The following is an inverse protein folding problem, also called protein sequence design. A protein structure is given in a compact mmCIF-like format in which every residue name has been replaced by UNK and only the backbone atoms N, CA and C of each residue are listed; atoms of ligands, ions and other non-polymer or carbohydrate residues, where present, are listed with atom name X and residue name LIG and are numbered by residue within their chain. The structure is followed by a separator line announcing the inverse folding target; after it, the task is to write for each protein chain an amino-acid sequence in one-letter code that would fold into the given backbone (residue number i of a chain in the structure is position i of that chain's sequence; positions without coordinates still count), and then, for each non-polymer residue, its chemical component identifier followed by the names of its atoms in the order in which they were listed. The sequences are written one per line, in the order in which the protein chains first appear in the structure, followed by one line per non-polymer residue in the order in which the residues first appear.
data_IF_249561378744
#
_entry.id   IF_249561378744
#
_cell.length_a   1.000
_cell.length_b   1.000
_cell.length_c   1.000
_cell.angle_alpha   90.00
_cell.angle_beta   90.00
_cell.angle_gamma   90.00
#
_symmetry.space_group_name_H-M   'P 1'
#
loop_
_entity.id
_entity.type
_entity.pdbx_description
1 polymer ?
#
# COMPACT_ATOMS: atom_id res chain seq x y z
N UNK A 1 17.00 -62.14 -34.89
CA UNK A 1 18.30 -61.61 -34.84
C UNK A 1 17.91 -60.44 -34.73
N UNK A 2 17.50 -59.50 -33.77
CA UNK A 2 16.70 -58.19 -34.10
C UNK A 2 18.42 -57.52 -33.12
N UNK A 3 18.32 -56.39 -34.17
CA UNK A 3 19.93 -55.73 -34.10
C UNK A 3 18.98 -54.82 -33.60
N UNK A 4 19.48 -53.98 -32.32
CA UNK A 4 18.92 -52.66 -31.73
C UNK A 4 18.87 -51.67 -32.16
N UNK A 5 18.71 -50.90 -32.78
CA UNK A 5 19.28 -49.21 -33.51
C UNK A 5 19.90 -48.41 -32.92
N UNK A 6 20.93 -49.28 -31.68
CA UNK A 6 21.36 -48.18 -30.58
C UNK A 6 22.95 -47.75 -31.38
N UNK A 7 23.44 -49.45 -32.15
CA UNK A 7 24.69 -49.42 -32.04
C UNK A 7 25.34 -48.97 -33.55
N UNK A 8 24.83 -47.85 -34.16
CA UNK A 8 25.66 -47.21 -35.27
C UNK A 8 25.50 -46.01 -35.20
N UNK A 9 25.04 -44.97 -33.47
CA UNK A 9 25.32 -43.60 -33.23
C UNK A 9 27.08 -43.70 -33.23
N UNK A 10 27.52 -42.70 -34.12
CA UNK A 10 28.76 -42.50 -34.00
C UNK A 10 29.16 -41.69 -32.47
N UNK A 11 30.38 -41.63 -31.81
CA UNK A 11 30.65 -40.77 -30.47
C UNK A 11 30.42 -38.93 -31.28
N UNK A 12 30.45 -38.76 -32.49
CA UNK A 12 30.06 -37.13 -33.18
C UNK A 12 28.98 -37.00 -32.97
N UNK A 13 27.97 -37.97 -33.91
CA UNK A 13 26.74 -37.73 -33.67
C UNK A 13 26.19 -37.55 -31.93
N UNK A 14 26.44 -37.86 -30.89
CA UNK A 14 25.95 -37.97 -29.41
C UNK A 14 26.26 -37.02 -29.11
N UNK A 15 27.85 -36.18 -29.51
CA UNK A 15 27.78 -35.29 -28.77
C UNK A 15 27.89 -34.00 -29.51
N UNK A 16 27.38 -33.78 -30.72
CA UNK A 16 26.59 -32.93 -31.63
C UNK A 16 24.91 -32.76 -31.19
N UNK A 17 24.58 -33.75 -30.96
CA UNK A 17 23.16 -33.78 -30.27
C UNK A 17 22.86 -32.99 -28.72
N UNK A 18 24.11 -33.74 -28.06
CA UNK A 18 24.22 -32.72 -26.57
C UNK A 18 24.54 -31.39 -26.52
N UNK A 19 25.05 -31.00 -27.54
CA UNK A 19 25.59 -29.77 -27.95
C UNK A 19 23.97 -28.73 -28.17
N UNK A 20 23.41 -29.79 -29.05
CA UNK A 20 22.40 -29.24 -29.58
C UNK A 20 21.01 -28.98 -28.52
N UNK A 21 21.30 -30.02 -27.60
CA UNK A 21 20.16 -29.55 -26.17
C UNK A 21 20.94 -28.92 -25.43
N UNK A 22 21.93 -28.34 -25.24
CA UNK A 22 22.54 -27.48 -24.02
C UNK A 22 22.15 -26.54 -24.58
N UNK A 23 22.33 -26.19 -26.02
CA UNK A 23 22.38 -24.46 -26.52
C UNK A 23 20.54 -24.55 -26.97
N UNK A 24 19.68 -25.18 -26.67
CA UNK A 24 18.11 -24.93 -26.58
C UNK A 24 17.76 -25.29 -25.04
N UNK A 25 18.65 -25.69 -23.87
CA UNK A 25 18.50 -25.31 -23.08
C UNK A 25 18.94 -24.13 -21.71
N UNK A 26 19.65 -23.11 -22.70
CA UNK A 26 20.03 -22.20 -22.14
C UNK A 26 18.97 -21.18 -22.21
N UNK A 27 18.23 -20.39 -21.14
CA UNK A 27 17.05 -19.82 -20.75
C UNK A 27 17.30 -18.69 -22.23
N UNK A 28 17.00 -18.35 -23.04
CA UNK A 28 17.45 -16.81 -23.61
C UNK A 28 16.96 -15.64 -23.05
N UNK A 29 17.81 -15.54 -21.81
CA UNK A 29 17.79 -14.39 -20.52
C UNK A 29 18.40 -13.12 -20.82
N UNK A 30 17.98 -12.93 -22.29
CA UNK A 30 19.04 -11.59 -22.42
C UNK A 30 17.27 -10.23 -23.18
N UNK A 31 16.73 -10.87 -21.56
CA UNK A 31 15.39 -9.54 -21.39
C UNK A 31 16.08 -8.34 -20.90
N UNK A 32 16.50 -7.24 -21.33
CA UNK A 32 17.21 -6.16 -20.86
C UNK A 32 17.12 -6.13 -19.16
N UNK A 33 17.79 -6.38 -18.15
CA UNK A 33 17.80 -6.19 -16.95
C UNK A 33 16.93 -4.53 -16.81
N UNK A 34 17.05 -3.48 -17.70
CA UNK A 34 16.51 -2.58 -18.11
C UNK A 34 15.01 -2.66 -17.78
N UNK A 35 14.36 -3.26 -18.81
CA UNK A 35 13.04 -3.14 -18.89
C UNK A 35 12.32 -3.89 -17.15
N UNK A 36 12.94 -4.91 -16.98
CA UNK A 36 12.41 -5.51 -15.52
C UNK A 36 12.52 -4.85 -14.74
N UNK A 37 13.14 -3.52 -14.47
CA UNK A 37 13.66 -2.78 -12.85
C UNK A 37 12.40 -1.91 -13.47
N UNK A 38 12.19 -1.11 -14.96
CA UNK A 38 10.80 -0.23 -15.05
C UNK A 38 10.00 -0.68 -14.61
N UNK A 39 9.53 -2.11 -14.94
CA UNK A 39 7.93 -2.63 -14.75
C UNK A 39 8.26 -2.78 -13.48
N UNK A 40 8.94 -3.46 -12.83
CA UNK A 40 9.11 -3.43 -10.72
C UNK A 40 8.87 -1.92 -10.61
N UNK A 41 9.50 -1.00 -10.43
CA UNK A 41 9.37 0.61 -10.21
C UNK A 41 7.58 1.01 -10.63
N UNK A 42 7.11 0.44 -11.35
CA UNK A 42 6.00 0.48 -11.95
C UNK A 42 4.78 0.04 -11.63
N UNK A 43 5.13 -1.46 -10.76
CA UNK A 43 4.03 -1.50 -9.98
C UNK A 43 3.56 -1.32 -8.98
N UNK A 44 2.25 -0.73 -8.90
CA UNK A 44 1.75 0.15 -7.71
C UNK A 44 1.55 -0.35 -6.34
N UNK A 45 2.16 -1.68 -5.91
CA UNK A 45 2.17 -2.65 -4.62
C UNK A 45 3.23 -1.96 -3.78
N UNK A 46 4.43 -1.38 -3.92
CA UNK A 46 5.03 -0.67 -2.81
C UNK A 46 4.80 0.87 -2.71
N UNK A 47 4.04 1.60 -3.91
CA UNK A 47 3.11 2.51 -3.02
C UNK A 47 2.06 1.92 -2.54
N UNK A 48 1.48 1.24 -2.27
CA UNK A 48 0.11 0.93 -0.99
C UNK A 48 0.86 0.51 -0.26
N UNK A 49 1.62 0.03 -0.21
CA UNK A 49 2.55 -0.09 1.25
C UNK A 49 3.29 0.97 1.95
N UNK A 50 3.55 1.73 1.30
CA UNK A 50 3.87 2.71 1.68
C UNK A 50 2.97 3.96 2.51
N UNK A 51 1.91 3.86 1.35
CA UNK A 51 0.39 4.49 2.31
C UNK A 51 0.03 3.80 3.22
N UNK A 52 0.23 2.65 3.47
CA UNK A 52 -0.58 1.57 4.49
C UNK A 52 0.38 1.74 5.71
N UNK A 53 1.93 2.45 5.79
CA UNK A 53 2.68 2.31 6.17
C UNK A 53 2.47 3.65 7.29
N UNK A 54 2.23 4.38 6.52
CA UNK A 54 2.75 6.01 6.90
C UNK A 54 0.79 6.13 7.29
N UNK A 55 -0.21 5.72 7.01
CA UNK A 55 -1.39 5.27 7.82
C UNK A 55 -1.05 4.76 9.11
N UNK A 56 -0.17 3.46 9.36
CA UNK A 56 -0.31 3.43 10.72
C UNK A 56 0.42 4.49 11.69
N UNK A 57 1.68 4.73 10.84
CA UNK A 57 2.76 5.53 11.77
C UNK A 57 1.68 7.03 12.17
N UNK A 58 1.06 7.52 11.28
CA UNK A 58 0.45 8.62 11.53
C UNK A 58 -0.72 8.20 12.70
N UNK A 59 -1.54 7.07 12.35
CA UNK A 59 -2.54 6.97 13.65
C UNK A 59 -2.01 6.36 15.05
N UNK A 60 -0.56 5.97 14.90
CA UNK A 60 0.06 5.21 16.10
C UNK A 60 0.64 6.56 17.21
N UNK A 61 1.06 7.61 16.34
CA UNK A 61 2.01 8.61 16.74
C UNK A 61 1.22 10.26 16.50
N UNK A 62 0.87 10.33 15.49
CA UNK A 62 0.22 12.25 15.17
C UNK A 62 -1.11 12.17 15.85
N UNK A 63 -1.81 11.07 15.59
CA UNK A 63 -3.30 10.95 16.60
C UNK A 63 -3.08 10.73 17.47
N UNK A 64 -2.59 9.91 18.58
CA UNK A 64 -2.60 10.20 19.90
C UNK A 64 -1.90 11.81 20.35
N UNK A 65 -1.10 12.32 19.84
CA UNK A 65 -0.05 13.73 20.24
C UNK A 65 -1.19 14.63 20.21
N UNK A 66 -1.94 14.43 19.04
CA UNK A 66 -2.89 15.64 18.63
C UNK A 66 -4.40 15.65 19.84
N UNK A 67 -4.52 14.30 19.84
CA UNK A 67 -5.65 14.18 21.07
C UNK A 67 -5.08 14.44 22.39
N UNK A 68 -3.83 14.10 23.03
CA UNK A 68 -3.30 14.50 24.03
C UNK A 68 -2.82 15.93 23.94
N UNK A 69 -2.28 16.92 23.26
CA UNK A 69 -2.26 18.58 23.31
C UNK A 69 -3.78 18.87 23.31
N UNK A 70 -4.62 18.44 22.21
CA UNK A 70 -6.06 19.37 22.21
C UNK A 70 -7.01 19.15 23.69
N UNK A 71 -6.86 17.75 23.62
CA UNK A 71 -7.56 17.44 25.14
C UNK A 71 -7.15 17.41 26.34
N UNK A 72 -6.12 16.16 26.53
CA UNK A 72 -5.25 16.62 27.92
C UNK A 72 -4.84 18.20 28.73
N UNK A 73 -3.95 18.36 27.43
CA UNK A 73 -3.16 19.63 27.84
C UNK A 73 -4.34 20.73 27.94
N UNK A 74 -5.34 20.77 27.04
CA UNK A 74 -6.22 22.24 27.57
C UNK A 74 -7.19 21.44 29.05
N UNK A 75 -7.64 19.94 29.00
CA UNK A 75 -7.78 19.69 30.30
C UNK A 75 -7.56 20.12 31.47
N UNK A 76 -6.13 19.98 31.82
CA UNK A 76 -5.25 19.72 32.59
C UNK A 76 -5.15 21.49 32.95
N UNK A 77 -5.47 22.36 32.59
CA UNK A 77 -4.94 23.68 32.30
C UNK A 77 -3.71 24.12 32.03
N UNK A 78 -2.95 23.25 31.48
CA UNK A 78 -1.77 23.73 30.38
C UNK A 78 -1.40 24.73 29.31
N UNK A 79 -2.80 24.88 28.73
CA UNK A 79 -3.50 25.70 27.58
C UNK A 79 -4.24 26.99 28.38
N UNK A 80 -4.10 28.06 27.71
CA UNK A 80 -4.97 29.25 28.13
C UNK A 80 -5.96 29.09 27.75
N UNK A 81 -6.74 29.06 28.17
CA UNK A 81 -8.47 29.42 27.65
C UNK A 81 -8.59 29.38 25.92
N UNK A 82 -7.91 30.62 26.18
CA UNK A 82 -7.97 31.75 24.73
C UNK A 82 -7.29 30.70 23.77
N UNK A 83 -6.43 29.62 23.84
CA UNK A 83 -5.92 29.25 23.12
C UNK A 83 -6.39 28.14 22.08
N UNK A 84 -8.10 28.10 22.36
CA UNK A 84 -9.55 26.97 22.12
C UNK A 84 -10.43 27.84 21.70
N UNK A 85 -10.29 29.47 21.38
CA UNK A 85 -10.97 29.75 21.55
C UNK A 85 -11.47 29.81 19.47
N UNK A 86 -13.02 29.63 19.52
CA UNK A 86 -13.45 29.76 18.42
C UNK A 86 -12.70 30.24 16.73
N UNK A 87 -12.27 31.72 17.19
CA UNK A 87 -11.49 32.24 16.59
C UNK A 87 -10.43 31.78 16.16
N UNK A 88 -9.48 31.21 16.98
CA UNK A 88 -7.82 30.96 16.93
C UNK A 88 -8.08 29.57 16.05
N UNK A 89 -9.17 28.43 16.75
CA UNK A 89 -9.15 28.00 15.68
C UNK A 89 -9.83 27.59 14.31
N UNK A 90 -10.59 28.51 14.06
CA UNK A 90 -10.99 28.60 12.47
C UNK A 90 -9.60 29.17 11.97
N UNK A 91 -8.90 30.13 12.39
CA UNK A 91 -7.62 30.89 12.22
C UNK A 91 -6.24 30.27 11.71
N UNK A 92 -6.00 29.12 12.79
CA UNK A 92 -5.49 27.71 12.45
C UNK A 92 -5.65 26.52 11.39
N UNK A 93 -6.79 26.68 11.28
CA UNK A 93 -7.74 25.64 10.26
C UNK A 93 -7.59 26.27 8.98
N UNK A 94 -7.76 27.28 8.92
CA UNK A 94 -8.04 28.32 7.74
C UNK A 94 -6.30 28.12 7.15
N UNK A 95 -5.61 27.89 7.75
CA UNK A 95 -3.79 27.91 7.45
C UNK A 95 -3.65 26.89 6.12
N UNK A 96 -3.35 27.19 5.65
CA UNK A 96 -3.09 25.59 4.34
C UNK A 96 -2.33 24.61 4.73
N UNK A 97 -1.12 24.77 6.05
CA UNK A 97 -0.36 24.15 5.99
C UNK A 97 -1.38 23.26 7.07
N UNK A 98 -2.29 23.07 8.34
CA UNK A 98 -2.80 22.87 8.87
C UNK A 98 -4.22 22.31 8.03
N UNK A 99 -4.72 22.52 7.54
CA UNK A 99 -5.74 21.72 6.26
C UNK A 99 -4.75 20.46 5.72
N UNK A 100 -3.80 21.00 4.97
CA UNK A 100 -3.10 19.40 4.66
C UNK A 100 -2.54 18.36 5.79
N UNK A 101 -2.46 19.32 7.08
CA UNK A 101 -1.78 17.76 8.53
C UNK A 101 -3.48 17.74 8.58
N UNK A 102 -4.32 18.11 8.55
CA UNK A 102 -6.08 17.63 9.16
C UNK A 102 -6.24 16.71 7.93
N UNK A 103 -6.27 16.72 6.92
CA UNK A 103 -6.27 15.92 5.85
C UNK A 103 -5.99 14.67 5.84
N UNK A 104 -4.32 14.71 6.05
CA UNK A 104 -3.92 13.62 6.20
C UNK A 104 -3.95 13.21 7.28
N UNK A 105 -4.15 13.62 8.66
CA UNK A 105 -4.29 12.79 9.77
C UNK A 105 -5.89 12.25 10.11
N UNK A 106 -6.85 12.55 8.99
CA UNK A 106 -7.90 12.05 8.48
C UNK A 106 -7.63 10.89 7.89
N UNK A 107 -7.21 11.31 6.89
CA UNK A 107 -7.03 10.10 5.64
C UNK A 107 -6.31 8.61 5.46
N UNK A 108 -5.04 9.17 6.37
CA UNK A 108 -4.20 8.19 6.16
C UNK A 108 -4.63 6.94 6.90
N UNK A 109 -5.21 7.08 8.30
CA UNK A 109 -5.49 6.36 9.15
C UNK A 109 -6.83 5.63 8.73
N UNK A 110 -7.69 6.18 8.04
CA UNK A 110 -8.76 5.71 6.97
C UNK A 110 -8.53 4.46 6.22
N UNK A 111 -7.40 4.89 5.09
CA UNK A 111 -6.62 3.95 4.50
C UNK A 111 -6.10 2.99 5.15
N UNK A 112 -5.20 3.16 6.06
CA UNK A 112 -4.58 2.27 7.02
C UNK A 112 -5.64 0.92 7.91
N UNK A 113 -6.73 1.51 8.02
CA UNK A 113 -7.84 0.42 8.57
C UNK A 113 -8.80 -0.36 7.24
N UNK A 114 -9.11 0.61 6.91
CA UNK A 114 -9.47 -0.02 5.44
C UNK A 114 -8.92 -1.23 5.09
N UNK A 115 -7.39 -1.41 4.81
CA UNK A 115 -6.47 -2.43 4.10
C UNK A 115 -7.01 -3.08 5.63
N UNK A 116 -6.39 -2.72 6.74
CA UNK A 116 -6.20 -3.85 7.51
C UNK A 116 -7.64 -4.79 7.81
N UNK A 117 -8.66 -4.61 7.95
CA UNK A 117 -9.75 -4.16 8.12
C UNK A 117 -10.54 -5.78 7.31
N UNK A 118 -10.04 -5.07 5.85
CA UNK A 118 -10.28 -5.68 4.73
C UNK A 118 -9.79 -7.27 4.70
N UNK A 119 -7.95 -7.44 5.02
CA UNK A 119 -7.72 -8.44 5.10
C UNK A 119 -8.06 -9.55 6.82
N UNK A 120 -8.21 -8.99 8.08
CA UNK A 120 -8.82 -9.18 9.07
C UNK A 120 -10.32 -9.84 8.94
N UNK A 121 -11.04 -9.25 8.08
CA UNK A 121 -12.81 -10.08 8.16
C UNK A 121 -12.38 -11.40 7.01
N UNK A 122 -11.50 -10.90 5.83
CA UNK A 122 -11.10 -12.39 4.87
C UNK A 122 -10.52 -13.76 5.68
N UNK A 123 -9.90 -13.41 6.43
CA UNK A 123 -9.37 -14.25 7.43
C UNK A 123 -10.21 -14.98 8.42
N UNK A 124 -10.80 -14.05 9.35
CA UNK A 124 -11.78 -14.48 10.15
C UNK A 124 -12.69 -15.39 9.89
N UNK A 125 -13.47 -14.50 9.01
CA UNK A 125 -14.34 -14.79 8.55
C UNK A 125 -14.74 -16.43 7.26
N UNK A 126 -13.66 -16.38 6.58
CA UNK A 126 -13.12 -17.20 5.57
C UNK A 126 -14.01 -17.30 4.48
N UNK A 127 -14.72 -15.98 4.59
CA UNK A 127 -16.00 -15.19 3.16
C UNK A 127 -14.89 -15.34 2.31
N UNK A 128 -14.51 -16.49 1.15
CA UNK A 128 -13.94 -16.23 -0.04
C UNK A 128 -14.69 -15.70 -1.33
N UNK A 129 -16.01 -15.87 -1.72
CA UNK A 129 -16.92 -15.11 -2.44
C UNK A 129 -17.35 -13.57 -2.47
N UNK A 130 -16.90 -12.88 -1.43
CA UNK A 130 -17.34 -11.54 -0.58
C UNK A 130 -16.21 -11.02 -1.17
N UNK A 131 -14.87 -11.48 -1.42
CA UNK A 131 -13.76 -10.66 -1.58
C UNK A 131 -13.67 -9.00 -2.21
N UNK A 132 -14.60 -8.70 -3.11
CA UNK A 132 -14.22 -8.02 -3.91
C UNK A 132 -15.34 -7.05 -3.32
N UNK A 133 -16.43 -7.37 -2.42
CA UNK A 133 -17.34 -6.36 -1.94
C UNK A 133 -17.17 -5.73 -0.55
N UNK A 134 -16.16 -6.35 -0.18
CA UNK A 134 -15.28 -6.39 1.36
C UNK A 134 -14.69 -5.33 0.81
N UNK A 135 -13.66 -5.49 -0.39
CA UNK A 135 -12.69 -4.52 -0.79
C UNK A 135 -13.40 -3.09 -0.92
N UNK A 136 -14.31 -3.28 -1.74
CA UNK A 136 -15.13 -2.23 -2.10
C UNK A 136 -15.65 -1.33 -1.00
N UNK A 137 -16.05 -1.97 -0.17
CA UNK A 137 -17.06 -1.46 1.35
C UNK A 137 -15.89 -0.29 2.18
N UNK A 138 -14.91 -1.13 2.21
CA UNK A 138 -13.52 -1.17 3.05
C UNK A 138 -12.99 0.85 2.13
N UNK A 139 -12.37 0.11 1.24
CA UNK A 139 -12.04 1.44 0.44
C UNK A 139 -13.08 2.75 -0.05
N UNK A 140 -14.29 1.96 -0.64
CA UNK A 140 -15.37 3.40 -0.44
C UNK A 140 -15.10 4.02 0.38
N UNK A 141 -15.40 3.11 1.66
CA UNK A 141 -16.08 4.25 2.97
C UNK A 141 -14.50 4.99 3.43
N UNK A 142 -13.23 4.75 3.19
CA UNK A 142 -12.09 5.28 3.27
C UNK A 142 -11.86 6.52 2.66
N UNK A 143 -12.23 6.29 1.17
CA UNK A 143 -12.45 7.17 -0.48
C UNK A 143 -13.95 8.22 0.16
N UNK A 144 -14.31 7.77 0.71
CA UNK A 144 -15.41 9.01 0.87
C UNK A 144 -15.55 9.84 2.25
N UNK A 145 -14.71 9.02 3.21
CA UNK A 145 -14.70 9.88 4.20
C UNK A 145 -12.86 10.68 4.15
N UNK A 146 -12.40 10.39 3.38
CA UNK A 146 -10.98 11.30 3.08
C UNK A 146 -11.61 12.65 2.15
N UNK A 147 -13.00 12.11 1.07
CA UNK A 147 -13.40 13.19 -0.18
C UNK A 147 -14.00 14.22 1.09
N UNK A 148 -15.15 13.98 2.02
CA UNK A 148 -15.60 14.50 3.07
C UNK A 148 -15.18 15.52 3.53
N UNK A 149 -13.65 14.74 4.14
CA UNK A 149 -12.44 15.88 5.00
C UNK A 149 -11.80 16.72 4.13
N UNK A 150 -12.08 16.15 3.18
CA UNK A 150 -11.13 17.62 2.15
C UNK A 150 -12.51 18.58 1.68
N UNK A 151 -13.44 18.53 1.41
CA UNK A 151 -14.62 19.48 1.30
C UNK A 151 -14.77 19.71 1.96
N UNK A 152 -14.76 19.52 3.80
CA UNK A 152 -15.07 20.62 4.74
C UNK A 152 -14.27 21.47 4.60
N UNK A 153 -12.98 21.12 4.60
CA UNK A 153 -11.72 21.79 5.29
C UNK A 153 -11.17 22.41 3.94
N UNK A 154 -11.96 22.47 2.62
CA UNK A 154 -11.85 23.71 1.43
C UNK A 154 -13.10 24.61 1.85
N UNK A 155 -14.18 23.82 2.84
CA UNK A 155 -15.14 25.37 2.94
C UNK A 155 -14.73 26.59 4.00
N UNK A 156 -14.33 26.01 4.74
CA UNK A 156 -13.13 26.58 5.82
C UNK A 156 -12.16 27.64 5.40
#
# INVERSE_FOLDING_TARGET
MDRSPIAELSLGDILEESDAREVKRRPSSARPRRESRMRQLLRPEPMFWGLFSAGGFVAALLLPITVGILGIAFAAGWLPVEALSYERIVDLVSHPLAKLYLLALVSLPLFHWAHRFRYTVHHQFGVHGLKRLIAVACYGTAIAGAALAALVLLRI
#
